data_IF_884628493823
#
_entry.id   IF_884628493823
#
_cell.length_a   1.000
_cell.length_b   1.000
_cell.length_c   1.000
_cell.angle_alpha   90.00
_cell.angle_beta   90.00
_cell.angle_gamma   90.00
#
_symmetry.space_group_name_H-M   'P 1'
#
loop_
_entity.id
_entity.type
_entity.pdbx_description
1 polymer ?
#
# COMPACT_ATOMS: atom_id res chain seq x y z
N UNK A 1 11.95 -27.83 0.22
CA UNK A 1 11.02 -27.83 1.58
C UNK A 1 11.21 -26.14 1.63
N UNK A 2 10.05 -25.79 2.08
CA UNK A 2 8.82 -24.30 2.58
C UNK A 2 9.49 -23.56 3.67
N UNK A 3 10.71 -23.80 3.32
CA UNK A 3 10.90 -22.75 5.53
C UNK A 3 10.51 -21.52 5.12
N UNK A 4 10.07 -20.99 6.37
CA UNK A 4 9.78 -19.59 7.00
C UNK A 4 10.69 -18.73 5.76
N UNK A 5 12.18 -19.42 6.22
CA UNK A 5 13.38 -18.72 5.33
C UNK A 5 13.18 -18.27 4.06
N UNK A 6 13.05 -18.94 3.21
CA UNK A 6 12.44 -19.00 2.23
C UNK A 6 11.62 -17.93 1.36
N UNK A 7 10.20 -18.04 2.02
CA UNK A 7 9.33 -17.68 1.95
C UNK A 7 9.32 -16.00 2.70
N UNK A 8 9.89 -15.68 3.48
CA UNK A 8 10.92 -14.35 3.92
C UNK A 8 11.74 -13.66 2.49
N UNK A 9 12.81 -14.53 1.96
CA UNK A 9 13.31 -13.87 1.07
C UNK A 9 12.57 -13.09 -0.31
N UNK A 10 11.41 -14.27 -0.66
CA UNK A 10 11.04 -14.36 -1.57
C UNK A 10 9.79 -13.17 -1.68
N UNK A 11 9.53 -12.92 -0.65
CA UNK A 11 8.18 -11.64 0.03
C UNK A 11 8.66 -10.73 0.49
N UNK A 12 9.51 -10.49 1.25
CA UNK A 12 9.63 -8.91 2.02
C UNK A 12 9.91 -7.87 0.86
N UNK A 13 10.73 -8.09 -0.47
CA UNK A 13 11.44 -6.82 -1.13
C UNK A 13 9.22 -6.35 -1.63
N UNK A 14 8.67 -7.08 -2.02
CA UNK A 14 7.24 -6.61 -2.62
C UNK A 14 6.35 -6.43 -1.46
N UNK A 15 6.73 -7.04 -0.15
CA UNK A 15 5.55 -6.57 0.78
C UNK A 15 6.07 -5.02 1.33
N UNK A 16 7.56 -5.10 1.27
CA UNK A 16 7.67 -3.86 1.84
C UNK A 16 7.79 -2.64 1.01
N UNK A 17 8.08 -3.16 -0.50
CA UNK A 17 7.60 -2.07 -1.27
C UNK A 17 6.59 -1.25 -1.63
N UNK A 18 5.30 -2.40 -1.17
CA UNK A 18 3.92 -1.88 -1.13
C UNK A 18 3.74 -1.49 -0.02
N UNK A 19 4.21 -1.43 1.09
CA UNK A 19 3.76 -0.79 2.14
C UNK A 19 4.41 0.52 1.90
N UNK A 20 5.83 0.11 1.82
CA UNK A 20 6.91 2.03 1.72
C UNK A 20 5.81 2.66 0.82
N UNK A 21 4.94 2.67 -0.20
CA UNK A 21 4.45 3.82 -1.51
C UNK A 21 3.14 3.93 -0.37
N UNK A 22 2.65 2.96 0.57
CA UNK A 22 1.18 3.14 1.04
C UNK A 22 1.44 4.30 2.40
N UNK A 23 2.57 4.19 2.97
CA UNK A 23 2.84 4.76 4.11
C UNK A 23 3.49 5.97 3.97
N UNK A 24 4.23 5.66 3.25
CA UNK A 24 5.08 6.76 3.04
C UNK A 24 5.92 7.13 3.76
N UNK A 25 6.48 6.11 4.84
CA UNK A 25 7.62 6.31 5.94
C UNK A 25 7.86 4.94 6.06
N UNK A 26 9.44 4.95 6.15
CA UNK A 26 10.23 3.89 5.92
C UNK A 26 10.64 2.91 6.97
N UNK A 27 9.78 3.49 8.23
CA UNK A 27 10.06 2.71 9.35
C UNK A 27 8.80 2.14 9.61
N UNK A 28 7.97 3.07 9.39
CA UNK A 28 6.29 2.21 9.31
C UNK A 28 6.33 1.08 8.76
N UNK A 29 6.62 1.35 7.58
CA UNK A 29 6.65 -0.08 6.59
C UNK A 29 7.56 -1.16 7.06
N UNK A 30 8.58 -1.16 7.52
CA UNK A 30 9.58 -1.83 8.21
C UNK A 30 8.89 -2.49 9.14
N UNK A 31 8.19 -2.05 10.20
CA UNK A 31 7.26 -2.29 11.15
C UNK A 31 6.16 -3.50 10.87
N UNK A 32 5.33 -2.57 9.88
CA UNK A 32 4.28 -3.58 9.25
C UNK A 32 4.65 -4.93 9.23
N UNK A 33 5.45 -4.64 8.09
CA UNK A 33 6.09 -5.86 7.52
C UNK A 33 6.94 -6.93 7.86
N UNK A 34 7.29 -6.67 9.53
CA UNK A 34 8.31 -7.49 10.48
C UNK A 34 7.06 -7.81 11.29
N UNK A 35 5.83 -7.22 11.53
CA UNK A 35 5.15 -7.69 12.75
C UNK A 35 3.91 -8.80 11.79
N UNK A 36 3.82 -8.73 10.10
CA UNK A 36 3.59 -9.65 9.41
C UNK A 36 3.80 -10.57 9.28
N UNK A 37 5.30 -11.13 9.24
CA UNK A 37 6.05 -12.00 9.02
C UNK A 37 5.78 -12.87 10.66
N UNK A 38 6.29 -12.14 11.86
CA UNK A 38 5.94 -12.86 12.96
C UNK A 38 4.10 -13.17 12.73
N UNK A 39 3.33 -12.84 12.60
CA UNK A 39 1.95 -13.20 12.98
C UNK A 39 2.68 -14.95 12.05
N UNK A 40 2.73 -14.44 10.55
CA UNK A 40 2.95 -15.72 9.74
C UNK A 40 4.06 -16.78 10.80
N UNK A 41 4.54 -16.49 10.74
CA UNK A 41 5.68 -17.73 11.48
C UNK A 41 4.73 -18.11 12.89
N UNK A 42 4.17 -17.22 13.32
CA UNK A 42 3.38 -17.95 14.36
C UNK A 42 2.78 -19.24 14.09
N UNK A 43 2.22 -19.06 13.01
CA UNK A 43 0.73 -19.68 12.33
C UNK A 43 1.92 -21.03 11.96
N UNK A 44 2.84 -21.02 11.23
CA UNK A 44 3.26 -21.94 10.46
C UNK A 44 3.92 -23.14 12.00
N UNK A 45 4.28 -22.68 13.63
CA UNK A 45 4.52 -23.02 14.27
C UNK A 45 3.59 -23.70 15.20
N UNK A 46 2.25 -23.62 15.05
CA UNK A 46 1.16 -23.88 15.49
C UNK A 46 0.90 -24.50 13.86
N UNK A 47 1.09 -25.07 13.40
CA UNK A 47 0.98 -26.10 12.34
C UNK A 47 -0.11 -25.52 11.29
N UNK A 48 -0.23 -24.58 10.92
CA UNK A 48 -1.15 -23.96 10.07
C UNK A 48 -0.50 -23.91 9.31
N UNK A 49 -1.73 -24.41 7.64
CA UNK A 49 -0.68 -24.45 7.05
C UNK A 49 -1.72 -23.40 6.06
N UNK A 50 -0.62 -22.17 5.05
CA UNK A 50 -0.96 -20.84 4.45
C UNK A 50 -0.92 -21.68 2.89
N UNK A 51 -2.09 -21.90 2.16
CA UNK A 51 -1.70 -22.44 1.02
C UNK A 51 -1.49 -21.29 -0.12
N UNK A 52 -1.56 -20.25 -0.27
CA UNK A 52 -1.27 -19.25 -1.11
C UNK A 52 -0.31 -18.35 -0.08
N UNK A 53 1.05 -18.45 0.02
CA UNK A 53 1.69 -17.79 1.12
C UNK A 53 1.90 -16.16 0.54
N UNK A 54 2.01 -15.99 -0.45
CA UNK A 54 2.20 -14.66 -1.14
C UNK A 54 0.96 -14.11 -1.31
N UNK A 55 -0.41 -14.26 -1.66
CA UNK A 55 -1.80 -13.69 -1.31
C UNK A 55 -1.80 -13.17 -0.16
N UNK A 56 -1.75 -13.89 0.89
CA UNK A 56 -1.75 -14.52 2.18
C UNK A 56 -1.04 -12.71 2.82
N UNK A 57 0.07 -12.56 2.86
CA UNK A 57 1.26 -11.93 2.83
C UNK A 57 0.64 -10.51 2.62
N UNK A 58 0.60 -10.68 1.14
CA UNK A 58 0.50 -9.38 1.03
C UNK A 58 -1.19 -8.95 1.06
N UNK A 59 -1.70 -8.98 1.10
CA UNK A 59 -3.09 -8.90 2.03
C UNK A 59 -3.46 -8.91 3.37
N UNK A 60 -2.83 -9.42 4.15
CA UNK A 60 -2.27 -8.83 5.69
C UNK A 60 -1.62 -7.48 5.81
N UNK A 61 -0.61 -7.15 4.94
CA UNK A 61 0.74 -6.21 4.89
C UNK A 61 -0.57 -4.60 4.58
N UNK A 62 -1.19 -4.70 2.97
CA UNK A 62 -2.51 -4.09 3.11
C UNK A 62 -3.26 -3.17 3.83
N UNK A 63 -3.47 -4.97 4.32
CA UNK A 63 -4.99 -4.30 5.12
C UNK A 63 -4.09 -3.68 6.39
N UNK A 64 -3.11 -4.01 7.22
CA UNK A 64 -2.16 -3.02 8.04
C UNK A 64 -1.91 -1.52 7.47
N UNK A 65 -1.85 -1.43 6.28
CA UNK A 65 -1.35 -0.01 5.56
C UNK A 65 -2.81 0.28 5.62
N UNK A 66 -3.59 -0.36 5.17
CA UNK A 66 -4.95 0.58 5.59
C UNK A 66 -5.81 1.49 6.44
N UNK A 67 -5.20 -0.02 7.87
CA UNK A 67 -5.80 0.47 9.19
C UNK A 67 -4.67 1.43 9.56
N UNK A 68 -3.42 1.34 9.39
CA UNK A 68 -2.54 2.57 9.61
C UNK A 68 -2.63 4.12 9.06
N UNK A 69 -3.15 4.00 8.23
CA UNK A 69 -3.56 5.18 7.06
C UNK A 69 -5.00 5.78 7.46
N UNK A 70 -5.76 4.55 8.16
CA UNK A 70 -7.52 5.05 8.72
C UNK A 70 -6.99 5.75 10.16
N UNK A 71 -6.24 5.67 10.46
CA UNK A 71 -5.79 5.79 11.96
C UNK A 71 -5.06 6.91 12.09
N UNK A 72 -4.19 7.59 11.09
CA UNK A 72 -3.17 8.28 11.38
C UNK A 72 -4.28 9.92 10.37
N UNK A 73 -5.02 9.67 9.86
CA UNK A 73 -6.26 10.55 8.80
C UNK A 73 -6.82 10.84 10.33
N UNK A 74 -7.75 10.31 11.32
CA UNK A 74 -8.07 10.51 12.28
C UNK A 74 -7.57 10.75 13.80
N UNK A 75 -6.39 10.67 13.55
CA UNK A 75 -5.64 11.33 14.75
C UNK A 75 -4.39 12.48 14.32
N UNK A 76 -4.23 12.72 13.10
CA UNK A 76 -3.18 13.43 13.01
C UNK A 76 -3.76 14.96 13.34
N UNK A 77 -2.58 15.67 13.75
CA UNK A 77 -2.58 17.13 14.74
C UNK A 77 -2.56 17.68 13.34
N UNK A 78 -3.63 18.49 13.50
CA UNK A 78 -3.66 20.04 12.12
C UNK A 78 -2.50 20.82 12.01
N UNK A 79 -1.53 21.09 12.38
CA UNK A 79 -0.42 21.25 12.05
C UNK A 79 0.46 20.43 11.98
N UNK A 80 0.69 19.13 11.74
CA UNK A 80 1.23 18.07 10.82
C UNK A 80 1.39 18.18 9.62
N UNK A 81 0.55 19.02 8.63
CA UNK A 81 0.26 18.88 7.65
C UNK A 81 0.47 20.21 6.67
N UNK A 82 0.82 20.85 7.65
CA UNK A 82 1.63 22.44 7.45
C UNK A 82 3.11 22.36 7.60
N UNK A 83 3.55 21.52 8.11
CA UNK A 83 5.02 21.71 8.49
C UNK A 83 5.88 20.63 7.25
N UNK A 84 5.14 19.84 6.29
CA UNK A 84 5.43 18.97 5.36
C UNK A 84 5.40 19.85 4.33
N UNK A 85 5.03 21.37 4.22
CA UNK A 85 4.89 21.93 2.76
C UNK A 85 5.79 22.60 2.97
N UNK A 86 6.46 22.56 3.87
CA UNK A 86 7.87 24.11 3.87
C UNK A 86 9.41 23.56 3.73
N UNK A 87 9.28 22.23 3.42
CA UNK A 87 10.69 21.93 3.22
C UNK A 87 11.07 21.77 2.24
N UNK A 88 10.85 21.59 0.96
CA UNK A 88 11.20 21.60 -0.64
C UNK A 88 11.21 22.15 -1.33
N UNK A 89 12.01 23.04 -2.18
CA UNK A 89 12.09 24.06 -3.31
C UNK A 89 11.95 23.03 -4.18
N UNK A 90 12.11 22.25 -4.28
CA UNK A 90 13.02 20.69 -5.34
C UNK A 90 11.44 20.00 -5.25
N UNK A 91 10.69 20.04 -6.10
CA UNK A 91 9.98 19.00 -6.60
C UNK A 91 10.09 17.79 -7.75
N UNK A 92 10.70 17.06 -7.09
CA UNK A 92 10.61 15.69 -7.59
C UNK A 92 9.23 15.12 -8.17
N UNK A 93 9.18 14.29 -9.30
CA UNK A 93 7.86 13.67 -9.61
C UNK A 93 7.33 12.43 -8.73
N UNK A 94 8.30 11.55 -8.10
CA UNK A 94 7.91 11.10 -6.93
C UNK A 94 7.10 12.02 -5.96
N UNK A 95 7.58 12.62 -5.26
CA UNK A 95 6.94 13.80 -4.66
C UNK A 95 5.30 14.09 -4.93
N UNK A 96 5.10 14.47 -6.37
CA UNK A 96 3.92 14.54 -6.91
C UNK A 96 2.61 13.53 -6.81
N UNK A 97 3.22 12.15 -6.98
CA UNK A 97 2.79 11.17 -6.96
C UNK A 97 2.40 11.04 -5.59
N UNK A 98 3.70 11.05 -4.45
CA UNK A 98 3.12 10.79 -3.42
C UNK A 98 1.62 11.86 -3.32
N UNK A 99 1.86 12.64 -3.56
CA UNK A 99 0.71 13.78 -2.59
C UNK A 99 -0.09 13.67 -3.56
N UNK A 100 -0.62 12.95 -4.31
CA UNK A 100 -1.54 12.69 -5.23
C UNK A 100 -2.46 11.12 -4.76
N UNK A 101 -1.60 10.32 -4.15
CA UNK A 101 -2.06 9.05 -3.55
C UNK A 101 -2.62 9.36 -2.09
N UNK A 102 -2.07 10.34 -1.55
CA UNK A 102 -2.54 10.62 -0.25
C UNK A 102 -3.74 11.11 -0.38
N UNK A 103 -4.18 11.86 -1.21
CA UNK A 103 -5.67 12.20 -1.34
C UNK A 103 -6.73 11.33 -1.78
N UNK A 104 -6.22 10.23 -2.16
CA UNK A 104 -7.42 8.79 -2.71
C UNK A 104 -7.23 8.58 -0.97
N UNK A 105 -8.32 7.84 -1.21
CA UNK A 105 -8.97 6.64 -0.03
C UNK A 105 -7.86 5.81 0.59
N UNK A 106 -7.64 5.47 1.20
CA UNK A 106 -6.91 3.79 1.70
C UNK A 106 -7.31 2.77 0.74
N UNK A 107 -8.46 2.14 0.49
CA UNK A 107 -8.79 1.30 -0.52
C UNK A 107 -8.09 1.88 -1.65
N UNK A 108 -8.39 2.81 -2.10
CA UNK A 108 -7.82 3.14 -3.76
C UNK A 108 -6.68 3.03 -3.71
N UNK A 109 -5.61 3.92 -3.04
CA UNK A 109 -4.88 3.70 -2.88
C UNK A 109 -3.97 1.97 -2.84
N UNK A 110 -4.40 1.69 -2.04
CA UNK A 110 -4.00 -0.07 -2.49
C UNK A 110 -4.33 -0.62 -3.74
N UNK A 111 -5.88 -0.71 -4.06
CA UNK A 111 -5.61 -0.94 -5.64
C UNK A 111 -4.77 -0.10 -6.75
N UNK A 112 -4.82 0.64 -6.74
CA UNK A 112 -3.60 1.64 -7.74
C UNK A 112 -2.24 1.39 -7.67
N UNK A 113 -2.33 1.16 -6.34
CA UNK A 113 -0.38 0.30 -6.04
C UNK A 113 -0.32 -0.71 -6.56
N UNK A 114 -1.21 -2.03 -6.20
CA UNK A 114 -1.11 -3.21 -6.79
C UNK A 114 -1.29 -3.22 -7.97
N UNK A 115 -2.05 -2.33 -9.17
CA UNK A 115 -2.25 -2.57 -10.45
C UNK A 115 -0.94 -2.22 -10.82
N UNK A 116 -0.25 -0.57 -10.35
CA UNK A 116 1.10 -0.60 -10.91
C UNK A 116 2.39 -1.27 -10.49
N UNK A 117 2.00 -2.63 -9.71
CA UNK A 117 3.11 -3.45 -9.22
C UNK A 117 3.08 -4.41 -10.00
N UNK A 118 2.38 -4.81 -11.33
CA UNK A 118 1.73 -5.47 -12.01
C UNK A 118 0.76 -7.03 -11.52
N UNK A 119 -0.24 -6.69 -10.60
CA UNK A 119 -0.92 -7.72 -10.15
C UNK A 119 -1.78 -7.86 -11.47
N UNK A 120 -2.70 -8.87 -11.63
CA UNK A 120 -3.70 -9.13 -12.55
C UNK A 120 -5.09 -9.12 -11.41
N UNK A 121 -5.91 -8.36 -12.56
CA UNK A 121 -7.45 -8.34 -11.42
C UNK A 121 -7.77 -9.69 -10.64
N UNK A 122 -7.09 -10.53 -11.58
CA UNK A 122 -7.65 -11.97 -10.49
C UNK A 122 -6.74 -11.69 -9.30
N UNK A 123 -5.79 -11.42 -9.32
CA UNK A 123 -4.56 -11.22 -8.06
C UNK A 123 -5.12 -9.81 -6.99
N UNK A 124 -5.52 -9.13 -7.78
CA UNK A 124 -5.94 -7.58 -7.34
C UNK A 124 -7.31 -7.95 -6.05
N UNK A 125 -8.15 -9.03 -6.73
CA UNK A 125 -9.48 -8.82 -6.20
C UNK A 125 -9.17 -10.02 -4.99
N UNK A 126 -8.28 -11.26 -5.09
CA UNK A 126 -7.98 -12.28 -4.11
C UNK A 126 -6.65 -11.00 -2.90
N UNK A 127 -6.08 -10.02 -3.38
CA UNK A 127 -5.32 -9.43 -2.02
C UNK A 127 -6.49 -8.22 -1.20
N UNK A 128 -7.04 -7.60 -2.56
CA UNK A 128 -7.90 -6.71 -1.63
C UNK A 128 -9.18 -6.99 -1.41
N UNK A 129 -9.58 -8.46 -1.34
CA UNK A 129 -10.38 -9.03 -0.88
C UNK A 129 -12.11 -8.83 -1.55
N UNK A 130 -12.00 -8.47 -2.63
CA UNK A 130 -12.90 -7.86 -3.49
C UNK A 130 -13.55 -8.74 -4.61
N UNK A 131 -14.66 -8.03 -5.35
CA UNK A 131 -15.34 -9.40 -6.22
C UNK A 131 -14.15 -8.88 -7.80
N UNK A 132 -14.28 -10.50 -7.81
CA UNK A 132 -13.36 -9.84 -9.64
C UNK A 132 -13.62 -9.08 -10.43
N UNK A 133 -15.15 -9.51 -10.35
CA UNK A 133 -16.01 -8.02 -11.34
C UNK A 133 -16.40 -7.01 -10.92
N UNK A 134 -15.67 -6.66 -9.61
CA UNK A 134 -15.73 -5.09 -9.47
C UNK A 134 -14.41 -4.20 -10.00
N UNK A 135 -13.25 -5.45 -9.92
CA UNK A 135 -11.55 -4.57 -9.96
C UNK A 135 -11.81 -3.84 -11.48
N UNK A 136 -12.08 -4.30 -12.04
CA UNK A 136 -11.66 -2.78 -13.35
C UNK A 136 -12.38 -2.06 -13.32
N UNK A 137 -13.45 -1.56 -12.75
CA UNK A 137 -14.83 -0.41 -12.38
C UNK A 137 -14.21 0.20 -11.89
N UNK A 138 -13.62 -0.44 -10.16
CA UNK A 138 -13.03 0.54 -9.24
C UNK A 138 -11.32 1.24 -9.97
N UNK A 139 -10.82 0.08 -10.31
CA UNK A 139 -10.01 0.64 -10.83
C UNK A 139 -9.63 1.83 -11.88
N UNK A 140 -10.57 1.65 -13.00
CA UNK A 140 -11.17 2.76 -13.98
C UNK A 140 -11.44 4.23 -13.15
N UNK A 141 -12.47 4.05 -12.29
CA UNK A 141 -12.51 5.49 -11.32
C UNK A 141 -11.51 5.99 -10.57
N UNK A 142 -10.47 5.10 -10.21
CA UNK A 142 -9.51 5.61 -9.77
C UNK A 142 -8.45 6.30 -10.05
N UNK A 143 -8.09 5.68 -11.05
CA UNK A 143 -7.03 5.94 -12.16
C UNK A 143 -7.78 6.83 -12.65
N UNK A 144 -9.07 7.33 -13.02
CA UNK A 144 -9.08 8.53 -13.47
C UNK A 144 -9.21 9.63 -12.52
N UNK A 145 -9.63 9.47 -11.49
CA UNK A 145 -9.29 10.28 -10.44
C UNK A 145 -8.47 10.70 -10.04
N UNK A 146 -7.46 9.60 -9.99
CA UNK A 146 -5.49 9.85 -9.84
C UNK A 146 -5.41 10.99 -10.43
N UNK A 147 -5.95 10.56 -12.41
CA UNK A 147 -5.47 12.07 -13.15
C UNK A 147 -5.39 12.88 -13.14
N UNK A 148 -7.10 13.08 -12.26
CA UNK A 148 -7.59 14.53 -11.85
C UNK A 148 -6.42 15.41 -11.16
N UNK A 149 -6.08 14.57 -9.80
CA UNK A 149 -5.52 14.94 -8.63
C UNK A 149 -3.80 15.35 -9.13
N UNK A 150 -3.52 14.66 -9.80
CA UNK A 150 -2.21 14.99 -10.78
C UNK A 150 -2.29 16.03 -11.45
N UNK A 151 -3.52 16.38 -12.42
CA UNK A 151 -3.10 17.31 -13.64
C UNK A 151 -3.26 18.60 -12.67
N UNK A 152 -4.32 18.78 -11.63
CA UNK A 152 -4.49 20.18 -10.52
C UNK A 152 -2.95 20.38 -9.86
N UNK A 153 -2.16 18.73 -9.11
CA UNK A 153 -1.02 19.17 -8.59
C UNK A 153 0.25 20.02 -9.57
N UNK A 154 -0.03 19.06 -10.47
CA UNK A 154 1.06 20.23 -11.87
C UNK A 154 0.46 21.66 -12.12
N UNK A 155 -0.83 21.97 -11.84
CA UNK A 155 -1.19 23.04 -12.02
C UNK A 155 -0.33 23.99 -11.42
N UNK A 156 -0.95 23.74 -9.99
CA UNK A 156 -0.40 24.43 -8.90
C UNK A 156 0.98 24.87 -8.66
N UNK A 157 1.97 24.12 -9.65
CA UNK A 157 3.40 23.66 -9.39
C UNK A 157 3.97 25.13 -10.68
N UNK A 158 3.09 24.93 -11.67
CA UNK A 158 3.93 25.66 -12.57
C UNK A 158 2.81 27.03 -12.66
#
# INVERSE_FOLDING_TARGET
MNSFESTYRECYPKMYGIARKMVNDEDVAGDIVQEIFVYYFEKMQNGIVVHHPQSWLLRATTNKCVDYLKYRKKHAPLSAASELADETETFEPDMILQQALAELKPMEMKMVILYSEGYSYKEIAQIADINFSSVGKTLSRTLHKLKGILKRLNYEMY
#
